data_IF_132043952097
#
_entry.id   IF_132043952097
#
_cell.length_a   1.000
_cell.length_b   1.000
_cell.length_c   1.000
_cell.angle_alpha   90.00
_cell.angle_beta   90.00
_cell.angle_gamma   90.00
#
_symmetry.space_group_name_H-M   'P 1'
#
loop_
_entity.id
_entity.type
_entity.pdbx_description
1 polymer ?
#
# COMPACT_ATOMS: atom_id res chain seq x y z
N UNK A 1 24.46 28.20 1.93
CA UNK A 1 23.15 27.82 2.57
C UNK A 1 22.57 27.03 0.98
N UNK A 2 22.80 27.84 -0.11
CA UNK A 2 22.12 27.27 -1.23
C UNK A 2 22.01 25.46 -1.25
N UNK A 3 23.68 24.64 -0.84
CA UNK A 3 23.48 23.44 -1.11
C UNK A 3 23.05 22.85 -0.18
N UNK A 4 22.73 22.83 1.28
CA UNK A 4 21.95 22.53 2.57
C UNK A 4 20.41 22.31 1.17
N UNK A 5 19.64 23.68 1.26
CA UNK A 5 18.08 23.74 0.35
C UNK A 5 18.42 22.59 -1.03
N UNK A 6 19.70 22.38 -1.37
CA UNK A 6 19.13 21.54 -2.44
C UNK A 6 19.57 20.32 -1.88
N UNK A 7 20.63 19.93 -1.08
CA UNK A 7 20.08 18.34 -0.07
C UNK A 7 19.16 18.11 0.47
N UNK A 8 18.02 19.16 1.26
CA UNK A 8 17.18 19.09 1.33
C UNK A 8 15.76 18.66 0.46
N UNK A 9 16.12 19.16 -0.56
CA UNK A 9 14.48 19.17 -2.16
C UNK A 9 14.87 17.48 -2.34
N UNK A 10 16.42 17.43 -2.33
CA UNK A 10 16.68 15.67 -3.01
C UNK A 10 16.26 14.75 -2.07
N UNK A 11 16.13 14.47 -0.88
CA UNK A 11 16.07 14.02 0.55
C UNK A 11 14.42 13.73 0.15
N UNK A 12 13.77 14.99 0.43
CA UNK A 12 12.49 14.97 0.24
C UNK A 12 11.71 14.41 -0.91
N UNK A 13 12.67 14.40 -2.12
CA UNK A 13 12.11 13.94 -3.61
C UNK A 13 12.43 12.35 -3.02
N UNK A 14 13.78 12.36 -2.83
CA UNK A 14 13.75 10.39 -2.93
C UNK A 14 13.09 9.75 -1.54
N UNK A 15 12.48 10.84 -0.49
CA UNK A 15 11.50 10.05 0.43
C UNK A 15 10.06 9.78 0.11
N UNK A 16 9.40 10.66 -0.76
CA UNK A 16 8.56 10.62 -1.57
C UNK A 16 8.15 9.33 -2.69
N UNK A 17 9.23 9.45 -3.34
CA UNK A 17 9.50 7.98 -4.47
C UNK A 17 9.36 6.69 -3.57
N UNK A 18 10.23 6.47 -2.57
CA UNK A 18 9.97 5.42 -1.10
C UNK A 18 8.68 5.02 -0.50
N UNK A 19 8.11 6.32 0.03
CA UNK A 19 6.65 6.03 0.09
C UNK A 19 5.73 5.59 -1.03
N UNK A 20 5.86 5.73 -2.06
CA UNK A 20 5.17 4.92 -2.96
C UNK A 20 5.47 3.86 -3.40
N UNK A 21 6.92 3.59 -2.86
CA UNK A 21 6.97 1.86 -3.27
C UNK A 21 7.04 0.94 -2.07
N UNK A 22 6.90 1.74 -0.86
CA UNK A 22 6.62 0.83 0.58
C UNK A 22 5.10 0.74 0.88
N UNK A 23 4.75 -0.32 1.47
CA UNK A 23 3.74 -0.16 2.14
C UNK A 23 3.82 -1.17 3.82
N UNK A 24 2.94 -0.80 4.46
CA UNK A 24 2.85 -1.37 5.60
C UNK A 24 1.23 -1.93 5.59
N UNK A 25 0.68 -3.31 6.01
CA UNK A 25 0.35 -4.05 6.45
C UNK A 25 -0.33 -4.30 7.92
N UNK A 26 -1.48 -4.38 8.10
CA UNK A 26 -1.86 -4.51 9.35
C UNK A 26 -3.08 -5.60 9.25
N UNK A 27 -2.26 -6.95 10.27
CA UNK A 27 -3.37 -7.78 10.32
C UNK A 27 -4.61 -7.45 10.93
N UNK A 28 -5.57 -7.84 10.22
CA UNK A 28 -7.04 -7.10 10.91
C UNK A 28 -7.29 -8.27 11.85
N UNK A 29 -6.85 -9.54 12.04
CA UNK A 29 -7.33 -10.38 13.15
C UNK A 29 -5.88 -10.25 14.72
N UNK A 30 -4.76 -10.42 14.33
CA UNK A 30 -3.97 -10.18 15.49
C UNK A 30 -3.26 -8.51 15.52
N UNK A 31 -3.25 -7.46 14.43
CA UNK A 31 -3.10 -6.58 14.60
C UNK A 31 -1.32 -6.29 14.54
N UNK A 32 -0.64 -7.45 14.06
CA UNK A 32 0.48 -7.35 13.64
C UNK A 32 0.59 -6.52 12.72
N UNK A 33 2.10 -6.08 12.30
CA UNK A 33 2.89 -5.15 11.04
C UNK A 33 3.24 -5.62 10.19
N UNK A 34 3.30 -5.53 9.32
CA UNK A 34 4.53 -6.46 8.14
C UNK A 34 4.76 -5.26 7.27
N UNK A 35 5.71 -4.94 7.01
CA UNK A 35 6.61 -3.39 6.36
C UNK A 35 6.95 -4.64 5.00
N UNK A 36 6.62 -4.06 3.66
CA UNK A 36 7.11 -4.75 2.48
C UNK A 36 7.08 -3.40 1.31
N UNK A 37 7.37 -4.61 0.16
CA UNK A 37 8.21 -3.24 -0.83
C UNK A 37 7.06 -3.93 -2.29
N UNK A 38 6.65 -2.95 -2.52
CA UNK A 38 5.55 -3.06 -4.05
C UNK A 38 6.34 -3.13 -4.87
N UNK A 39 6.31 -3.55 -6.09
CA UNK A 39 7.07 -3.54 -7.31
C UNK A 39 6.46 -2.53 -8.26
N UNK A 40 5.29 -2.02 -7.34
CA UNK A 40 5.04 -0.69 -8.62
C UNK A 40 4.43 0.60 -7.92
N UNK A 41 4.85 2.25 -8.11
CA UNK A 41 4.14 3.15 -7.42
C UNK A 41 2.59 3.14 -7.16
N UNK A 42 2.44 3.07 -5.57
CA UNK A 42 0.92 3.20 -5.14
C UNK A 42 0.48 4.38 -3.96
N UNK A 43 0.08 4.76 -4.26
CA UNK A 43 0.07 6.24 -3.14
C UNK A 43 -0.41 5.63 -1.81
N UNK A 44 -2.07 4.80 -2.27
CA UNK A 44 -3.13 4.20 -1.18
C UNK A 44 -3.20 3.07 -2.04
N UNK A 45 -3.92 2.18 -1.06
CA UNK A 45 -4.93 0.48 -1.39
C UNK A 45 -5.29 0.08 -0.09
N UNK A 46 -6.14 -0.10 -0.01
CA UNK A 46 -6.72 -1.10 1.02
C UNK A 46 -7.42 -2.06 0.52
N UNK A 47 -8.36 -3.40 1.26
CA UNK A 47 -8.91 -4.54 1.25
C UNK A 47 -11.11 -3.47 1.53
N UNK A 48 -11.29 -3.33 0.34
CA UNK A 48 -12.75 -3.32 1.03
C UNK A 48 -13.80 -4.64 1.16
N UNK A 49 -13.04 -5.47 0.95
CA UNK A 49 -13.90 -6.77 1.15
C UNK A 49 -13.57 -6.51 3.01
N UNK A 50 -12.20 -6.90 3.21
CA UNK A 50 -11.55 -7.48 4.54
C UNK A 50 -12.12 -8.82 5.37
N UNK A 51 -12.71 -8.78 6.62
CA UNK A 51 -13.46 -9.62 6.99
C UNK A 51 -15.04 -9.71 6.62
N UNK A 52 -15.37 -9.25 5.93
CA UNK A 52 -16.87 -8.91 5.89
C UNK A 52 -17.61 -10.22 4.69
N UNK A 53 -18.49 -10.72 4.56
CA UNK A 53 -19.28 -11.56 3.73
C UNK A 53 -19.25 -10.72 2.40
N UNK A 54 -18.48 -9.40 1.22
CA UNK A 54 -19.18 -9.14 0.65
C UNK A 54 -18.23 -9.51 -0.22
N UNK A 55 -19.18 -9.88 -1.59
CA UNK A 55 -18.14 -10.25 -2.61
C UNK A 55 -17.57 -9.18 -3.69
N UNK A 56 -16.26 -9.62 -4.00
CA UNK A 56 -16.04 -9.01 -5.28
C UNK A 56 -16.74 -8.35 -6.56
N UNK A 57 -17.41 -9.00 -7.08
CA UNK A 57 -18.66 -8.42 -7.37
C UNK A 57 -19.46 -7.53 -7.47
N UNK A 58 -20.21 -7.30 -6.11
CA UNK A 58 -20.88 -6.27 -5.34
C UNK A 58 -20.09 -4.83 -5.31
N UNK A 59 -18.24 -5.19 -5.03
CA UNK A 59 -18.24 -3.76 -5.40
C UNK A 59 -18.06 -2.65 -6.50
N UNK A 60 -18.19 -1.48 -6.38
CA UNK A 60 -17.86 -0.41 -7.59
C UNK A 60 -16.58 -0.33 -7.59
N UNK A 61 -16.43 0.09 -9.38
CA UNK A 61 -15.30 -0.09 -10.12
C UNK A 61 -14.48 0.25 -9.45
N UNK A 62 -14.54 1.56 -8.61
CA UNK A 62 -13.26 2.11 -7.86
C UNK A 62 -12.52 1.17 -7.16
N UNK A 63 -13.86 0.54 -5.99
CA UNK A 63 -13.75 -0.38 -4.56
C UNK A 63 -13.18 -1.56 -5.59
N UNK A 64 -13.08 -2.20 -6.72
CA UNK A 64 -13.00 -3.19 -7.05
C UNK A 64 -11.06 -3.14 -7.87
N UNK A 65 -10.99 -2.09 -7.80
CA UNK A 65 -8.76 -1.52 -8.36
C UNK A 65 -8.60 -1.95 -6.93
N UNK A 66 -8.78 -0.69 -6.12
CA UNK A 66 -8.27 -0.88 -4.63
C UNK A 66 -8.07 -2.76 -4.12
N UNK A 67 -9.34 -3.00 -4.17
CA UNK A 67 -9.02 -4.63 -3.90
C UNK A 67 -8.36 -5.31 -4.45
N UNK A 68 -8.22 -5.24 -5.91
CA UNK A 68 -7.10 -5.88 -7.03
C UNK A 68 -5.64 -5.34 -6.48
N UNK A 69 -5.50 -4.33 -5.91
CA UNK A 69 -3.92 -3.73 -5.70
C UNK A 69 -3.84 -4.76 -3.95
N UNK A 70 -4.67 -4.54 -3.26
CA UNK A 70 -4.45 -5.02 -2.10
C UNK A 70 -4.40 -6.91 -2.12
N UNK A 71 -4.85 -7.45 -2.84
CA UNK A 71 -5.01 -8.71 -3.44
C UNK A 71 -3.28 -9.13 -4.01
N UNK A 72 -2.87 -7.98 -4.71
CA UNK A 72 -1.43 -8.16 -5.66
C UNK A 72 0.22 -7.66 -4.80
N UNK A 73 -0.31 -6.43 -3.16
CA UNK A 73 0.63 -6.54 -2.70
C UNK A 73 0.16 -7.30 -0.92
N UNK A 74 -0.38 -7.87 -1.05
CA UNK A 74 -0.87 -8.16 0.39
C UNK A 74 -0.86 -9.57 0.36
N UNK A 75 -1.91 -10.37 -0.18
CA UNK A 75 -2.78 -10.87 -0.84
C UNK A 75 -1.94 -12.33 -1.22
N UNK A 76 -1.50 -11.83 -2.64
CA UNK A 76 -0.45 -12.97 -3.21
C UNK A 76 0.43 -13.16 -2.98
N UNK A 77 0.91 -12.52 -1.74
CA UNK A 77 2.26 -12.50 -1.25
C UNK A 77 2.22 -13.45 0.35
N UNK A 78 0.86 -14.08 0.17
CA UNK A 78 1.36 -14.62 1.76
C UNK A 78 0.84 -13.52 3.18
N UNK A 79 0.99 -12.35 2.85
CA UNK A 79 1.40 -11.12 3.92
C UNK A 79 0.05 -11.45 4.68
N UNK A 80 -1.24 -11.73 4.09
CA UNK A 80 -2.54 -11.65 5.06
C UNK A 80 -2.70 -13.64 4.74
N UNK A 81 -2.67 -13.97 6.21
CA UNK A 81 -2.90 -15.83 5.69
C UNK A 81 -4.15 -15.62 6.78
#
# INVERSE_FOLDING_TARGET
MKSKIIFFISFAGISIIFRFFCGVYVHDEFGDKELFIKHRPIWKFYSPIGMSDIKFEDLSAEEKIEQKYFNEFVRERGLSR
#
